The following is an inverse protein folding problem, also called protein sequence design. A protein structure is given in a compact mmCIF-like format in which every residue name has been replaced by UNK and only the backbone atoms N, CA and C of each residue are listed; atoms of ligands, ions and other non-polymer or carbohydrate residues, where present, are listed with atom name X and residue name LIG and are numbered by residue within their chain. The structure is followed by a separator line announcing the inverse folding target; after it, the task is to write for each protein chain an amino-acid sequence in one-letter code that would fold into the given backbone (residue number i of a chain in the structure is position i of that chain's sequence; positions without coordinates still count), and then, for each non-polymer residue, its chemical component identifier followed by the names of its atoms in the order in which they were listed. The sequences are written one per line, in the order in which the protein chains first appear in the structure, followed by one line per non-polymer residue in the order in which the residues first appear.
data_IF_006009312164
#
_entry.id   IF_006009312164
#
_cell.length_a   1.000
_cell.length_b   1.000
_cell.length_c   1.000
_cell.angle_alpha   90.00
_cell.angle_beta   90.00
_cell.angle_gamma   90.00
#
_symmetry.space_group_name_H-M   'P 1'
#
loop_
_entity.id
_entity.type
_entity.pdbx_description
1 polymer ?
#
# COMPACT_ATOMS: atom_id res chain seq x y z
N UNK A 1 -20.61 10.14 16.19
CA UNK A 1 -19.61 10.38 15.60
C UNK A 1 -19.40 8.66 15.00
N UNK A 2 -18.66 8.38 13.78
CA UNK A 2 -17.78 7.20 13.93
C UNK A 2 -16.61 7.59 14.28
N UNK A 3 -15.61 7.02 15.17
CA UNK A 3 -14.06 7.21 14.75
C UNK A 3 -13.67 7.27 13.60
N UNK A 4 -12.60 7.67 13.17
CA UNK A 4 -11.71 7.32 12.16
C UNK A 4 -10.38 8.27 12.63
N UNK A 5 -9.00 7.29 12.17
CA UNK A 5 -7.57 7.87 12.64
C UNK A 5 -7.04 8.47 11.27
N UNK A 6 -7.52 7.76 9.92
CA UNK A 6 -6.21 7.94 9.07
C UNK A 6 -7.52 8.16 7.48
N UNK A 7 -7.48 9.18 7.21
CA UNK A 7 -7.54 9.45 5.34
C UNK A 7 -6.19 8.62 4.21
N UNK A 8 -6.76 7.14 3.57
CA UNK A 8 -5.78 7.01 2.48
C UNK A 8 -5.72 7.21 1.38
N UNK A 9 -4.91 7.53 0.42
CA UNK A 9 -5.06 8.04 -0.37
C UNK A 9 -4.48 7.01 -1.83
N UNK A 10 -5.26 6.70 -2.58
CA UNK A 10 -5.73 5.77 -3.59
C UNK A 10 -4.56 6.72 -4.42
N UNK A 11 -4.35 5.31 -5.87
CA UNK A 11 -3.08 5.80 -7.36
C UNK A 11 -3.78 7.06 -7.88
N UNK A 12 -5.09 7.80 -7.45
CA UNK A 12 -5.25 9.08 -8.64
C UNK A 12 -5.25 10.04 -7.30
N UNK A 13 -4.38 10.11 -6.46
CA UNK A 13 -3.76 11.71 -6.01
C UNK A 13 -2.30 11.99 -6.55
N UNK A 14 -2.52 10.58 -7.91
CA UNK A 14 -0.50 11.01 -8.73
C UNK A 14 -1.00 11.82 -9.89
N UNK A 15 -0.10 12.17 -10.38
CA UNK A 15 0.00 12.58 -11.82
C UNK A 15 -0.09 11.19 -12.76
N UNK A 16 -0.89 11.37 -13.48
CA UNK A 16 -0.82 10.04 -14.08
C UNK A 16 -0.07 8.94 -13.91
N UNK A 17 -0.43 8.53 -12.54
CA UNK A 17 -0.31 7.24 -11.63
C UNK A 17 1.47 6.94 -11.27
N UNK A 18 2.05 8.19 -11.76
CA UNK A 18 3.35 8.36 -11.41
C UNK A 18 3.86 8.44 -10.12
N UNK A 19 4.52 7.41 -9.33
CA UNK A 19 5.08 7.69 -7.89
C UNK A 19 5.99 8.89 -7.26
N UNK A 20 5.36 9.41 -6.23
CA UNK A 20 6.21 10.71 -5.96
C UNK A 20 5.90 11.93 -6.72
N UNK A 21 4.60 11.71 -6.96
CA UNK A 21 3.77 12.95 -7.89
C UNK A 21 2.85 13.67 -7.57
N UNK A 22 2.07 14.50 -7.07
CA UNK A 22 0.79 14.51 -6.67
C UNK A 22 0.05 15.26 -8.47
N UNK A 23 -1.50 14.75 -8.30
CA UNK A 23 -2.13 15.31 -9.71
C UNK A 23 -2.24 16.76 -9.30
N UNK A 24 -2.11 17.57 -10.64
CA UNK A 24 -1.64 18.93 -10.57
C UNK A 24 -3.63 19.40 -10.27
N UNK A 25 -4.53 18.88 -10.82
CA UNK A 25 -6.11 19.50 -10.79
C UNK A 25 -6.58 18.98 -9.48
N UNK A 26 -7.00 17.53 -8.88
CA UNK A 26 -7.35 17.44 -7.79
C UNK A 26 -6.53 17.41 -6.44
N UNK A 27 -5.47 17.75 -6.81
CA UNK A 27 -4.60 17.31 -5.35
C UNK A 27 -3.68 19.39 -5.86
N UNK A 28 -4.31 20.13 -5.91
CA UNK A 28 -2.83 21.35 -6.47
C UNK A 28 -2.20 22.12 -5.48
N UNK A 29 -2.51 21.63 -4.17
CA UNK A 29 -2.05 22.15 -2.44
C UNK A 29 -2.02 20.87 -1.73
N UNK A 30 -1.58 20.21 -1.88
CA UNK A 30 -1.54 19.04 -1.07
C UNK A 30 -1.08 18.69 0.42
N UNK A 31 -0.11 19.95 0.85
CA UNK A 31 0.26 20.70 2.19
C UNK A 31 -0.68 21.14 2.45
N UNK A 32 -1.29 21.80 2.16
CA UNK A 32 -2.82 22.36 2.73
C UNK A 32 -4.11 21.46 3.52
N UNK A 33 -4.13 20.95 1.76
CA UNK A 33 -5.24 19.66 2.31
C UNK A 33 -4.94 18.98 3.75
N UNK A 34 -3.38 18.58 3.45
CA UNK A 34 -2.42 17.67 4.57
C UNK A 34 -2.77 18.46 5.81
N UNK A 35 -2.83 19.70 6.57
CA UNK A 35 -2.91 20.48 7.10
C UNK A 35 -3.82 20.39 7.60
N UNK A 36 -5.16 20.61 6.87
CA UNK A 36 -6.17 20.88 7.42
C UNK A 36 -6.83 19.75 7.80
N UNK A 37 -6.71 18.03 7.38
CA UNK A 37 -7.11 16.83 7.83
C UNK A 37 -6.69 16.97 9.10
N UNK A 38 -5.39 17.02 9.04
CA UNK A 38 -4.25 17.08 10.98
C UNK A 38 -5.23 17.99 11.80
N UNK A 39 -5.51 18.81 11.41
CA UNK A 39 -6.37 20.16 12.38
C UNK A 39 -7.53 19.48 12.57
N UNK A 40 -8.46 17.99 11.84
CA UNK A 40 -9.69 17.65 12.28
C UNK A 40 -9.51 16.44 13.03
N UNK A 41 -7.82 15.78 13.45
CA UNK A 41 -7.59 14.73 13.95
C UNK A 41 -7.61 13.36 12.83
N UNK A 42 -7.49 13.80 11.71
CA UNK A 42 -6.64 12.65 10.47
C UNK A 42 -5.32 12.34 10.75
N UNK A 43 -4.52 11.51 10.17
CA UNK A 43 -3.78 11.30 9.31
C UNK A 43 -3.68 11.06 7.78
N UNK A 44 -2.55 10.92 7.30
CA UNK A 44 -2.73 10.88 5.97
C UNK A 44 -2.00 9.81 5.54
N UNK A 45 -2.14 9.11 4.65
CA UNK A 45 -1.17 7.88 4.16
C UNK A 45 -1.50 7.62 2.48
N UNK A 46 -0.20 7.57 1.91
CA UNK A 46 -0.23 7.50 0.37
C UNK A 46 -0.12 5.88 0.16
N UNK A 47 -0.87 5.69 -1.36
CA UNK A 47 -0.01 4.48 -1.62
C UNK A 47 1.17 4.61 -2.66
N UNK A 48 2.02 3.87 -2.68
CA UNK A 48 3.45 3.60 -3.23
C UNK A 48 3.28 2.40 -3.73
N UNK A 49 3.23 2.22 -5.30
CA UNK A 49 3.64 1.23 -5.91
C UNK A 49 4.94 1.00 -6.85
N UNK A 50 5.95 0.16 -6.95
CA UNK A 50 6.89 0.23 -7.41
C UNK A 50 6.97 0.61 -8.52
N UNK A 51 6.23 0.33 -9.52
CA UNK A 51 6.56 0.75 -11.05
C UNK A 51 6.34 2.24 -11.30
N UNK A 52 7.72 2.32 -11.55
CA UNK A 52 8.74 3.62 -12.18
C UNK A 52 8.17 3.42 -13.96
N UNK A 53 7.55 4.73 -14.04
CA UNK A 53 7.14 5.06 -15.50
C UNK A 53 7.95 5.21 -16.41
N UNK A 54 8.12 4.54 -17.47
CA UNK A 54 9.42 4.49 -17.97
C UNK A 54 9.31 5.95 -19.32
N UNK A 55 9.44 7.19 -18.92
CA UNK A 55 9.68 8.56 -19.00
C UNK A 55 10.89 9.46 -19.23
N UNK A 56 11.23 9.85 -19.60
CA UNK A 56 12.56 10.75 -19.61
C UNK A 56 11.87 11.90 -18.87
N UNK A 57 12.48 12.18 -17.93
CA UNK A 57 12.68 13.90 -17.77
C UNK A 57 12.11 13.23 -16.20
N UNK A 58 11.60 11.94 -16.19
CA UNK A 58 10.57 12.27 -14.35
C UNK A 58 11.75 11.30 -13.58
N UNK A 59 12.11 12.10 -12.66
CA UNK A 59 12.79 12.37 -11.66
C UNK A 59 13.01 10.50 -11.34
N UNK A 60 12.52 9.73 -10.82
CA UNK A 60 12.59 8.40 -10.44
C UNK A 60 13.04 7.49 -11.39
N UNK A 61 12.52 7.47 -12.41
CA UNK A 61 12.75 7.00 -13.83
C UNK A 61 14.40 6.97 -14.40
N UNK A 62 14.93 8.47 -14.17
CA UNK A 62 16.24 9.10 -14.97
C UNK A 62 17.23 8.35 -13.81
N UNK A 63 17.23 8.66 -12.52
CA UNK A 63 17.89 7.85 -11.74
C UNK A 63 18.21 6.96 -11.43
N UNK A 64 17.02 6.08 -11.79
CA UNK A 64 16.96 4.46 -12.06
C UNK A 64 17.69 4.04 -12.91
N UNK A 65 17.81 4.78 -14.16
CA UNK A 65 18.39 4.10 -15.23
C UNK A 65 20.24 4.68 -14.93
N UNK A 66 19.91 6.17 -14.76
CA UNK A 66 21.26 6.42 -14.44
C UNK A 66 22.46 5.88 -13.07
N UNK A 67 21.92 5.23 -12.28
CA UNK A 67 22.39 4.99 -11.35
C UNK A 67 22.14 2.86 -10.92
N UNK A 68 21.43 2.64 -12.18
CA UNK A 68 21.33 1.16 -12.28
C UNK A 68 20.31 0.23 -11.07
N UNK A 69 19.36 1.48 -10.73
CA UNK A 69 18.59 0.44 -9.44
C UNK A 69 17.72 -0.31 -10.04
N UNK A 70 17.27 -1.19 -11.42
CA UNK A 70 15.86 -1.80 -11.67
C UNK A 70 16.68 -3.23 -11.64
N UNK A 71 15.61 -3.87 -11.35
CA UNK A 71 15.65 -5.57 -11.98
C UNK A 71 15.63 -5.46 -13.16
N UNK A 72 16.47 -6.70 -13.87
CA UNK A 72 17.12 -7.03 -15.03
C UNK A 72 16.97 -8.24 -16.05
N UNK A 73 16.84 -8.02 -17.13
CA UNK A 73 16.96 -9.00 -17.59
C UNK A 73 18.41 -9.75 -18.24
N UNK A 74 18.64 -11.05 -18.19
CA UNK A 74 19.95 -11.76 -18.13
C UNK A 74 20.66 -11.05 -19.30
N UNK A 75 20.49 -10.38 -19.80
CA UNK A 75 20.78 -9.51 -21.02
C UNK A 75 21.76 -7.70 -20.69
N UNK A 76 21.21 -7.92 -19.33
CA UNK A 76 21.62 -6.65 -18.60
C UNK A 76 20.50 -4.95 -19.03
N UNK A 77 19.65 -5.62 -19.73
CA UNK A 77 18.67 -4.31 -19.69
C UNK A 77 17.39 -4.74 -18.90
N UNK A 78 16.94 -3.15 -18.14
CA UNK A 78 16.04 -3.31 -17.08
C UNK A 78 14.72 -3.92 -17.45
N UNK A 79 14.29 -4.77 -16.81
CA UNK A 79 13.32 -4.93 -16.94
C UNK A 79 11.90 -4.57 -16.79
N UNK A 80 10.72 -4.99 -17.71
CA UNK A 80 9.42 -3.81 -18.32
C UNK A 80 8.06 -4.56 -17.77
N UNK A 81 7.82 -4.26 -17.05
CA UNK A 81 6.10 -4.83 -17.26
C UNK A 81 5.27 -3.42 -16.90
N UNK A 82 3.99 -3.59 -17.33
CA UNK A 82 2.57 -2.81 -17.40
C UNK A 82 2.00 -2.68 -16.08
N UNK A 83 2.14 -1.56 -15.82
CA UNK A 83 1.03 -1.30 -14.46
C UNK A 83 0.38 0.17 -14.61
N UNK A 84 -0.34 0.84 -13.57
CA UNK A 84 -0.99 1.57 -13.54
C UNK A 84 -0.79 2.74 -14.58
N UNK A 85 0.84 3.37 -14.62
CA UNK A 85 1.20 4.20 -15.44
C UNK A 85 1.56 3.80 -16.96
N UNK A 86 1.23 2.48 -16.96
CA UNK A 86 1.82 1.70 -18.41
C UNK A 86 2.88 1.38 -17.96
N UNK A 87 4.03 1.68 -18.91
CA UNK A 87 5.41 1.05 -19.25
C UNK A 87 5.99 1.11 -17.95
N UNK A 88 6.80 0.17 -17.34
CA UNK A 88 7.26 0.45 -16.16
C UNK A 88 8.69 -0.21 -15.99
N UNK A 89 9.61 0.63 -15.37
CA UNK A 89 10.58 -0.52 -14.77
C UNK A 89 10.44 -0.63 -13.11
N UNK A 90 11.43 -1.29 -12.67
CA UNK A 90 10.44 -1.62 -11.16
C UNK A 90 11.90 -1.51 -10.34
N UNK A 91 11.96 -1.11 -9.14
CA UNK A 91 13.22 -0.98 -8.70
C UNK A 91 13.79 -2.11 -7.96
N UNK A 92 14.76 -2.72 -8.01
CA UNK A 92 15.16 -3.53 -7.18
C UNK A 92 15.62 -3.29 -5.96
N UNK A 93 14.64 -3.90 -4.91
CA UNK A 93 15.08 -3.42 -3.43
C UNK A 93 15.86 -4.33 -2.78
N UNK A 94 16.22 -5.42 -3.13
CA UNK A 94 17.24 -6.27 -3.05
C UNK A 94 18.58 -5.65 -2.76
N UNK A 95 18.77 -4.42 -3.77
CA UNK A 95 19.85 -3.49 -3.64
C UNK A 95 19.88 -2.25 -3.02
N UNK A 96 21.06 -2.02 -1.79
CA UNK A 96 21.29 -1.08 -1.30
C UNK A 96 20.89 0.09 -1.39
N UNK A 97 21.60 0.47 -2.85
CA UNK A 97 21.75 1.36 -3.26
C UNK A 97 20.14 1.82 -3.86
N UNK A 98 19.39 1.18 -4.01
CA UNK A 98 17.71 0.90 -4.50
C UNK A 98 17.18 1.48 -3.28
N UNK A 99 17.56 0.75 -2.35
CA UNK A 99 17.07 0.85 -1.27
C UNK A 99 17.07 2.81 -0.29
N UNK A 100 18.00 3.03 -0.35
CA UNK A 100 18.88 4.28 -0.05
C UNK A 100 18.11 5.67 -1.28
N UNK A 101 17.90 5.05 -2.42
CA UNK A 101 17.30 6.18 -2.98
C UNK A 101 15.50 6.01 -3.03
N UNK A 102 15.26 5.12 -2.86
CA UNK A 102 13.59 4.67 -2.11
C UNK A 102 13.55 5.44 -1.01
N UNK A 103 13.97 5.68 0.04
CA UNK A 103 14.21 6.45 1.08
C UNK A 103 14.49 8.13 0.72
N UNK A 104 14.85 8.36 0.10
CA UNK A 104 14.91 9.82 -0.61
C UNK A 104 14.26 10.43 -0.87
N UNK A 105 13.61 9.64 -1.96
CA UNK A 105 11.98 10.12 -2.45
C UNK A 105 11.17 10.37 -1.82
N UNK A 106 11.14 9.12 -0.78
CA UNK A 106 9.84 9.65 0.23
C UNK A 106 9.73 10.60 1.32
N UNK A 107 11.07 11.36 1.28
CA UNK A 107 11.42 12.70 1.63
C UNK A 107 9.87 13.73 1.43
N UNK A 108 9.70 13.41 0.19
CA UNK A 108 8.43 14.66 -0.70
C UNK A 108 7.29 14.69 0.01
N UNK A 109 7.14 13.70 0.04
CA UNK A 109 5.86 13.28 0.59
C UNK A 109 5.78 13.57 2.13
N UNK A 110 6.94 13.12 2.78
CA UNK A 110 7.02 13.71 4.46
C UNK A 110 7.15 14.93 4.58
N UNK A 111 7.75 15.84 3.50
CA UNK A 111 7.62 17.68 3.60
C UNK A 111 6.28 18.04 3.47
N UNK A 112 5.56 17.69 2.73
CA UNK A 112 4.00 18.09 2.88
C UNK A 112 3.29 17.52 4.24
N UNK A 113 3.90 16.53 4.56
CA UNK A 113 2.99 16.18 5.97
C UNK A 113 2.29 14.78 5.93
N UNK A 114 2.35 13.78 4.88
CA UNK A 114 2.16 12.76 4.62
C UNK A 114 2.34 12.07 5.95
N UNK A 115 1.98 11.28 6.87
CA UNK A 115 2.47 10.43 8.06
C UNK A 115 2.57 8.97 7.25
N UNK A 116 2.05 8.59 6.85
CA UNK A 116 2.37 6.68 6.43
C UNK A 116 2.10 6.32 5.25
N UNK A 117 2.51 5.06 4.76
CA UNK A 117 3.24 4.74 3.11
C UNK A 117 2.15 3.36 3.05
N UNK A 118 1.24 3.10 2.28
CA UNK A 118 1.12 1.72 1.78
C UNK A 118 1.39 1.23 0.34
N UNK A 119 2.03 0.69 0.71
CA UNK A 119 3.28 -0.02 -0.77
C UNK A 119 2.38 -1.50 -1.42
N UNK A 120 1.68 -1.13 -2.61
CA UNK A 120 1.21 -1.71 -3.02
C UNK A 120 1.68 -2.34 -3.99
N UNK A 121 0.88 -3.42 -4.93
CA UNK A 121 1.64 -4.10 -5.94
C UNK A 121 2.77 -4.73 -5.79
N UNK A 122 3.33 -4.97 -4.68
CA UNK A 122 4.65 -5.47 -4.47
C UNK A 122 4.90 -6.89 -4.41
N UNK A 123 3.73 -7.68 -4.36
CA UNK A 123 4.04 -9.21 -4.79
C UNK A 123 5.64 -9.72 -5.13
N UNK A 124 5.85 -8.91 -6.55
CA UNK A 124 5.83 -8.48 -7.91
C UNK A 124 4.65 -8.45 -8.74
N UNK A 125 3.76 -7.81 -9.26
CA UNK A 125 3.04 -7.83 -9.62
C UNK A 125 2.69 -6.71 -11.06
N UNK A 126 2.87 -7.10 -12.54
CA UNK A 126 2.44 -6.26 -13.16
C UNK A 126 1.29 -7.21 -14.08
N UNK A 127 0.63 -6.30 -15.11
CA UNK A 127 -0.77 -6.48 -15.79
C UNK A 127 -0.46 -7.77 -17.11
N UNK A 128 -0.97 -8.91 -17.46
CA UNK A 128 -0.84 -9.69 -18.42
C UNK A 128 0.45 -10.72 -18.41
N UNK A 129 0.95 -10.39 -17.58
CA UNK A 129 2.65 -11.42 -17.45
C UNK A 129 2.83 -11.55 -15.92
N UNK A 130 3.41 -12.68 -16.17
CA UNK A 130 4.07 -13.24 -14.77
C UNK A 130 5.49 -12.68 -14.75
N UNK A 131 6.28 -12.13 -13.78
CA UNK A 131 7.78 -12.35 -13.86
C UNK A 131 8.34 -13.61 -14.22
N UNK A 132 9.52 -13.53 -15.46
CA UNK A 132 10.34 -14.95 -15.40
C UNK A 132 11.30 -14.93 -14.11
N UNK A 133 11.64 -16.45 -14.53
CA UNK A 133 12.35 -16.77 -13.33
C UNK A 133 13.80 -16.32 -13.31
N UNK A 134 14.13 -15.95 -14.31
CA UNK A 134 15.68 -15.86 -15.13
C UNK A 134 15.66 -14.08 -14.93
N UNK A 135 14.62 -13.36 -13.91
CA UNK A 135 15.13 -11.67 -13.41
C UNK A 135 16.16 -11.57 -12.89
N UNK A 136 17.13 -11.42 -13.31
CA UNK A 136 18.02 -10.61 -12.09
C UNK A 136 18.13 -9.54 -11.01
N UNK A 137 18.27 -10.10 -9.38
CA UNK A 137 18.21 -9.45 -8.22
C UNK A 137 20.12 -9.10 -7.75
N UNK A 138 19.94 -7.78 -7.61
CA UNK A 138 21.58 -7.48 -6.95
C UNK A 138 21.38 -8.53 -5.79
N UNK A 139 20.56 -8.66 -5.11
CA UNK A 139 20.58 -9.35 -3.23
C UNK A 139 21.71 -9.31 -2.42
N UNK A 140 22.21 -8.23 -2.12
CA UNK A 140 23.10 -7.25 -1.49
C UNK A 140 24.54 -7.59 -1.93
N UNK A 141 24.35 -7.51 -3.67
CA UNK A 141 25.70 -7.91 -4.32
C UNK A 141 26.33 -9.17 -4.34
N UNK A 142 25.39 -10.11 -4.16
CA UNK A 142 25.83 -11.73 -3.87
C UNK A 142 25.12 -12.35 -5.57
N UNK A 143 23.85 -12.05 -6.26
CA UNK A 143 23.04 -11.75 -7.51
C UNK A 143 22.44 -13.05 -6.66
N UNK A 144 21.17 -12.97 -7.50
CA UNK A 144 19.88 -13.75 -7.88
C UNK A 144 19.49 -13.85 -8.85
N UNK A 145 18.49 -14.60 -8.97
CA UNK A 145 17.43 -14.85 -9.68
C UNK A 145 15.92 -14.48 -9.25
N UNK A 146 14.67 -14.41 -10.19
CA UNK A 146 13.29 -14.10 -9.13
C UNK A 146 12.63 -15.40 -8.64
N UNK A 147 13.50 -16.55 -8.81
CA UNK A 147 13.49 -17.72 -7.61
C UNK A 147 13.71 -17.87 -6.49
N UNK A 148 14.61 -16.94 -6.32
CA UNK A 148 15.09 -16.44 -4.78
C UNK A 148 14.45 -14.67 -4.19
N UNK A 149 15.00 -13.73 -5.67
CA UNK A 149 14.47 -12.61 -5.09
C UNK A 149 12.97 -11.81 -4.44
N UNK A 150 12.70 -12.57 -5.69
CA UNK A 150 10.81 -12.65 -5.47
C UNK A 150 9.83 -12.30 -3.79
N UNK A 151 10.32 -13.34 -3.54
CA UNK A 151 9.70 -13.68 -2.22
C UNK A 151 9.81 -12.57 -1.25
N UNK A 152 10.72 -11.78 -1.70
CA UNK A 152 11.79 -11.14 -0.43
C UNK A 152 11.61 -9.53 -1.06
N UNK A 153 10.88 -9.26 -2.26
CA UNK A 153 10.53 -7.83 -2.99
C UNK A 153 9.80 -7.39 -1.72
N UNK A 154 8.63 -7.54 -1.72
CA UNK A 154 7.78 -7.30 -1.45
C UNK A 154 8.07 -6.42 0.40
N UNK A 155 8.84 -7.43 1.17
CA UNK A 155 9.40 -7.32 2.33
C UNK A 155 10.72 -6.10 2.14
N UNK A 156 11.47 -5.77 1.23
CA UNK A 156 12.50 -4.93 1.10
C UNK A 156 11.79 -4.08 0.41
N UNK A 157 11.13 -3.61 -0.01
CA UNK A 157 10.32 -2.17 -0.07
C UNK A 157 9.56 -2.20 1.10
N UNK A 158 8.78 -2.44 1.74
CA UNK A 158 7.86 -2.40 3.00
C UNK A 158 9.53 -1.83 4.24
N UNK A 159 10.59 -2.62 4.15
CA UNK A 159 11.38 -2.04 4.90
C UNK A 159 12.21 -0.77 4.19
N UNK A 160 12.09 -0.29 3.05
CA UNK A 160 12.89 0.96 2.60
C UNK A 160 11.86 1.63 3.19
N UNK A 161 10.64 1.85 2.69
CA UNK A 161 9.10 2.77 3.02
C UNK A 161 9.64 2.72 4.81
N UNK A 162 9.76 1.89 5.44
CA UNK A 162 9.29 2.01 7.40
C UNK A 162 10.81 2.81 7.53
N UNK A 163 12.12 2.08 6.85
CA UNK A 163 13.65 3.54 7.05
C UNK A 163 13.04 4.69 6.65
N UNK A 164 12.68 4.93 5.47
CA UNK A 164 12.71 6.50 5.02
C UNK A 164 11.65 7.07 6.00
N UNK A 165 10.64 6.78 6.93
CA UNK A 165 9.36 6.95 7.27
C UNK A 165 10.06 7.35 8.65
N UNK A 166 10.53 6.50 9.65
CA UNK A 166 12.06 6.93 10.99
C UNK A 166 13.18 7.70 9.96
N UNK A 167 13.63 8.12 8.76
CA UNK A 167 14.26 9.03 8.74
C UNK A 167 13.87 10.52 8.54
N UNK A 168 12.42 10.78 7.94
CA UNK A 168 11.85 11.50 6.99
C UNK A 168 10.47 12.42 8.25
N UNK A 169 9.78 11.55 9.04
CA UNK A 169 8.50 11.76 9.79
C UNK A 169 9.11 12.17 11.67
N UNK A 170 10.17 12.98 11.49
CA UNK A 170 10.78 13.87 12.92
C UNK A 170 10.48 13.37 13.84
N UNK A 171 10.92 11.87 13.94
CA UNK A 171 11.16 10.99 15.26
C UNK A 171 9.81 10.15 15.51
N UNK A 172 8.84 10.50 14.60
CA UNK A 172 7.41 9.76 14.30
C UNK A 172 7.41 8.58 13.96
N UNK A 173 7.33 7.50 14.79
CA UNK A 173 7.05 6.43 14.08
C UNK A 173 5.91 6.33 13.31
N UNK A 174 6.44 5.84 11.60
CA UNK A 174 5.91 5.68 10.63
C UNK A 174 4.86 5.03 10.61
N UNK A 175 3.35 5.05 9.85
CA UNK A 175 2.26 3.82 9.82
C UNK A 175 2.78 3.60 8.44
N UNK A 176 2.79 1.90 8.34
CA UNK A 176 3.53 1.42 6.66
C UNK A 176 2.60 0.01 6.37
N UNK A 177 1.72 -0.07 5.34
CA UNK A 177 0.63 -0.97 5.14
C UNK A 177 1.35 -1.55 3.97
N UNK A 178 1.65 -3.03 3.77
CA UNK A 178 1.99 -3.56 2.49
C UNK A 178 0.98 -4.70 2.11
N UNK A 179 1.11 -5.13 1.09
CA UNK A 179 0.08 -5.73 0.36
C UNK A 179 0.77 -7.60 0.23
N UNK A 180 2.35 -7.47 0.07
CA UNK A 180 3.28 -8.55 0.11
C UNK A 180 3.77 -8.38 1.05
N UNK A 181 4.58 -9.53 1.90
CA UNK A 181 5.31 -9.50 2.82
C UNK A 181 5.85 -10.84 2.65
N UNK A 182 7.17 -11.38 3.74
CA UNK A 182 7.80 -12.43 3.99
C UNK A 182 8.14 -12.40 5.41
N UNK A 183 8.52 -13.91 5.91
CA UNK A 183 9.28 -13.80 7.11
C UNK A 183 9.77 -12.67 7.73
N UNK A 184 9.13 -11.78 8.92
CA UNK A 184 9.96 -10.78 9.59
C UNK A 184 9.54 -9.50 9.08
N UNK A 185 8.14 -9.41 7.98
CA UNK A 185 7.56 -8.33 7.53
C UNK A 185 7.40 -7.30 9.08
N UNK A 186 6.63 -8.06 9.97
CA UNK A 186 6.18 -7.56 11.43
C UNK A 186 6.86 -6.43 11.91
N UNK A 187 8.06 -6.40 11.43
CA UNK A 187 9.39 -5.40 11.88
C UNK A 187 8.87 -4.12 11.01
N UNK A 188 8.49 -4.15 9.95
CA UNK A 188 8.39 -3.08 9.24
C UNK A 188 7.08 -2.43 8.31
N UNK A 189 5.92 -2.98 8.60
CA UNK A 189 4.54 -2.99 8.04
C UNK A 189 3.24 -3.60 8.89
N UNK A 190 2.19 -2.82 8.76
CA UNK A 190 0.82 -3.91 8.73
C UNK A 190 0.87 -4.52 7.65
N UNK A 191 -0.18 -5.10 7.49
CA UNK A 191 -0.31 -6.36 6.60
C UNK A 191 -2.01 -6.61 6.30
N UNK A 192 -2.53 -5.89 5.09
CA UNK A 192 -3.52 -6.55 4.81
C UNK A 192 -4.07 -7.67 3.61
N UNK A 193 -5.22 -8.39 3.63
CA UNK A 193 -5.44 -9.97 3.11
C UNK A 193 -5.44 -9.58 1.32
N UNK A 194 -5.25 -8.14 0.68
CA UNK A 194 -5.36 -7.89 -0.98
C UNK A 194 -6.78 -7.94 -0.86
N UNK A 195 -7.39 -7.91 -2.03
CA UNK A 195 -8.25 -7.50 -3.07
C UNK A 195 -9.31 -8.87 -2.65
N UNK A 196 -10.01 -8.57 -1.60
CA UNK A 196 -11.30 -9.64 -0.82
C UNK A 196 -12.55 -9.23 -2.52
N UNK A 197 -13.39 -10.35 -1.98
CA UNK A 197 -15.06 -10.23 -2.60
C UNK A 197 -16.07 -10.33 -1.91
N UNK A 198 -16.79 -9.33 -2.25
CA UNK A 198 -17.99 -8.92 -0.94
C UNK A 198 -18.86 -10.12 -0.93
N UNK A 199 -18.51 -11.36 -0.74
CA UNK A 199 -19.73 -12.65 -0.03
C UNK A 199 -18.97 -12.67 1.46
N UNK A 200 -20.17 -13.71 1.89
CA UNK A 200 -19.68 -14.00 3.26
C UNK A 200 -18.68 -15.05 3.49
N UNK A 201 -18.23 -15.72 2.53
CA UNK A 201 -17.33 -16.67 2.46
C UNK A 201 -15.26 -15.98 2.67
N UNK A 202 -15.48 -14.56 2.09
CA UNK A 202 -14.54 -13.70 1.77
C UNK A 202 -14.35 -13.12 3.35
N UNK A 203 -15.43 -13.05 3.77
CA UNK A 203 -15.89 -12.16 4.90
C UNK A 203 -15.09 -13.33 6.12
N UNK A 204 -14.93 -14.27 6.25
CA UNK A 204 -14.88 -15.26 7.02
C UNK A 204 -13.37 -15.76 6.90
N UNK A 205 -13.29 -15.89 5.28
CA UNK A 205 -11.52 -16.18 5.23
C UNK A 205 -10.63 -15.42 5.41
N UNK A 206 -11.55 -13.85 5.53
CA UNK A 206 -10.20 -12.51 5.99
C UNK A 206 -9.94 -13.24 7.61
N UNK A 207 -11.01 -13.41 8.55
CA UNK A 207 -10.95 -13.33 9.57
C UNK A 207 -9.87 -15.00 10.03
N UNK A 208 -9.78 -15.76 9.36
CA UNK A 208 -9.40 -17.39 9.51
C UNK A 208 -8.20 -16.50 8.88
N UNK A 209 -7.30 -15.80 8.31
CA UNK A 209 -6.08 -15.13 7.51
C UNK A 209 -5.36 -14.32 8.52
N UNK A 210 -6.08 -13.15 9.33
CA UNK A 210 -5.81 -12.81 10.48
C UNK A 210 -5.44 -13.20 11.17
N UNK A 211 -6.22 -14.29 11.69
CA UNK A 211 -5.78 -15.66 12.72
C UNK A 211 -4.32 -16.17 12.39
N UNK A 212 -4.44 -16.33 11.40
CA UNK A 212 -2.89 -17.42 10.99
C UNK A 212 -2.02 -16.64 10.86
N UNK A 213 -1.88 -15.06 10.19
CA UNK A 213 -1.07 -14.13 10.54
C UNK A 213 -1.03 -13.61 11.53
N UNK A 214 -1.65 -13.83 12.46
CA UNK A 214 -1.34 -13.20 14.20
C UNK A 214 -0.50 -14.94 14.72
N UNK A 215 -0.56 -15.92 14.58
CA UNK A 215 -0.07 -17.37 14.78
C UNK A 215 1.15 -17.28 14.40
N UNK A 216 1.64 -16.66 13.30
CA UNK A 216 2.61 -16.52 12.61
C UNK A 216 3.85 -14.97 13.01
N UNK A 217 3.30 -14.79 13.76
CA UNK A 217 3.76 -13.24 14.12
C UNK A 217 3.30 -12.34 13.97
N UNK A 218 2.75 -11.98 12.83
CA UNK A 218 2.34 -10.90 11.73
C UNK A 218 0.90 -10.45 12.71
N UNK A 219 1.24 -9.90 13.98
CA UNK A 219 0.23 -9.32 14.93
C UNK A 219 -1.10 -8.49 14.19
N UNK A 220 -0.35 -7.62 13.33
CA UNK A 220 -0.88 -6.11 12.61
C UNK A 220 -1.40 -6.44 11.31
N UNK A 221 -2.24 -7.08 11.36
CA UNK A 221 -3.10 -7.30 9.97
C UNK A 221 -4.80 -7.09 10.04
N UNK A 222 -5.47 -7.08 8.73
CA UNK A 222 -6.69 -7.19 8.54
C UNK A 222 -7.13 -7.25 7.05
N UNK A 223 -7.95 -6.67 6.42
CA UNK A 223 -8.63 -7.29 5.49
C UNK A 223 -9.59 -5.90 5.00
N UNK A 224 -10.08 -5.74 3.38
CA UNK A 224 -10.61 -4.72 3.40
C UNK A 224 -12.10 -5.06 3.48
N UNK A 225 -12.76 -4.36 4.50
CA UNK A 225 -14.34 -4.33 5.51
C UNK A 225 -15.44 -4.18 4.05
N UNK A 226 -16.33 -4.83 4.18
CA UNK A 226 -17.43 -5.28 2.66
C UNK A 226 -16.70 -5.70 1.57
N UNK A 227 -15.86 -6.12 1.34
CA UNK A 227 -14.82 -6.88 0.06
C UNK A 227 -14.59 -5.84 -0.63
N UNK A 228 -13.62 -5.70 -0.98
CA UNK A 228 -13.13 -4.77 -2.34
C UNK A 228 -13.59 -5.06 -3.47
N UNK A 229 -13.68 -5.91 -4.03
CA UNK A 229 -14.59 -6.34 -5.20
C UNK A 229 -16.07 -6.70 -5.50
N UNK A 230 -16.73 -6.27 -5.86
CA UNK A 230 -18.37 -6.38 -5.72
C UNK A 230 -19.03 -5.35 -5.02
N UNK A 231 -20.17 -5.49 -4.72
CA UNK A 231 -21.05 -4.66 -3.57
C UNK A 231 -21.58 -5.63 -2.79
N UNK A 232 -21.26 -5.32 -1.45
CA UNK A 232 -21.45 -6.01 -0.07
C UNK A 232 -23.32 -5.39 -0.08
N UNK A 233 -23.98 -6.32 0.04
CA UNK A 233 -25.60 -5.50 0.56
C UNK A 233 -24.86 -5.03 2.22
N UNK A 234 -26.33 -4.34 2.63
CA UNK A 234 -26.25 -3.85 3.71
C UNK A 234 -26.40 -4.49 4.79
N UNK A 235 -26.64 -5.84 4.46
CA UNK A 235 -26.54 -6.66 5.88
C UNK A 235 -24.98 -7.42 6.03
N UNK A 236 -24.92 -8.00 4.51
CA UNK A 236 -23.47 -8.26 5.12
C UNK A 236 -22.16 -7.27 5.73
N UNK A 237 -22.75 -6.07 4.63
CA UNK A 237 -21.75 -4.99 5.42
C UNK A 237 -21.67 -4.55 6.92
N UNK A 238 -23.04 -4.48 7.10
CA UNK A 238 -22.98 -4.67 9.04
C UNK A 238 -22.42 -5.80 9.74
N UNK A 239 -22.39 -6.98 9.57
CA UNK A 239 -21.23 -8.08 9.26
C UNK A 239 -20.18 -7.84 9.62
N UNK A 240 -19.77 -7.35 8.93
CA UNK A 240 -18.34 -7.62 8.22
C UNK A 240 -18.10 -5.97 8.77
N UNK A 241 -18.20 -4.93 9.14
CA UNK A 241 -17.94 -3.79 9.89
C UNK A 241 -18.20 -4.26 11.69
N UNK A 242 -18.67 -5.48 12.03
CA UNK A 242 -18.62 -5.76 13.24
C UNK A 242 -17.69 -6.63 13.83
N UNK A 243 -17.12 -7.61 13.01
CA UNK A 243 -16.58 -8.19 12.85
C UNK A 243 -14.77 -7.98 12.70
N UNK A 244 -15.16 -6.37 12.03
CA UNK A 244 -13.50 -5.58 11.38
C UNK A 244 -13.43 -5.12 13.13
N UNK A 245 -14.41 -4.70 13.21
CA UNK A 245 -14.08 -4.08 15.02
C UNK A 245 -13.34 -4.67 16.18
N UNK A 246 -12.56 -6.12 15.69
CA UNK A 246 -11.79 -7.35 16.56
C UNK A 246 -10.67 -7.63 16.02
N UNK A 247 -10.24 -6.79 14.69
CA UNK A 247 -9.49 -7.12 14.05
C UNK A 247 -7.95 -5.71 14.13
N UNK A 248 -7.02 -6.02 13.61
CA UNK A 248 -5.79 -5.22 14.38
C UNK A 248 -6.01 -4.35 13.59
N UNK A 249 -5.90 -4.35 12.17
CA UNK A 249 -6.33 -3.44 11.20
C UNK A 249 -7.69 -3.35 10.74
N UNK A 250 -7.98 -2.15 10.68
CA UNK A 250 -9.74 -1.86 10.36
C UNK A 250 -9.68 -0.83 9.17
N UNK A 251 -10.01 -1.36 8.23
CA UNK A 251 -9.97 -0.49 6.94
C UNK A 251 -11.04 -0.91 6.19
N UNK A 252 -11.87 0.30 6.22
CA UNK A 252 -13.39 0.01 4.62
C UNK A 252 -12.51 0.58 3.41
N UNK A 253 -12.64 -0.25 2.26
CA UNK A 253 -11.81 0.06 0.99
C UNK A 253 -12.60 -0.88 -0.11
N UNK A 254 -13.02 -0.27 -1.32
CA UNK A 254 -13.78 -0.71 -2.49
C UNK A 254 -13.19 -0.51 -3.44
N UNK A 255 -13.51 -1.00 -4.93
CA UNK A 255 -12.78 -0.98 -6.16
C UNK A 255 -13.94 0.21 -6.67
N UNK A 256 -13.20 1.20 -7.37
CA UNK A 256 -13.37 2.09 -8.06
C UNK A 256 -14.78 1.73 -9.10
N UNK A 257 -16.03 2.62 -9.10
CA UNK A 257 -17.32 2.20 -9.61
C UNK A 257 -17.86 1.50 -9.10
N UNK A 258 -17.94 1.36 -7.73
CA UNK A 258 -18.50 0.51 -6.65
C UNK A 258 -19.09 1.28 -5.57
N UNK A 259 -20.35 1.08 -4.92
CA UNK A 259 -20.55 1.70 -3.88
C UNK A 259 -19.88 2.17 -2.64
N UNK A 260 -19.70 3.45 -2.28
CA UNK A 260 -18.65 3.84 -1.53
C UNK A 260 -18.73 3.41 -0.21
N UNK A 261 -17.70 2.89 0.64
CA UNK A 261 -17.78 2.11 1.83
C UNK A 261 -18.38 2.77 2.34
N UNK A 262 -18.53 4.04 3.01
CA UNK A 262 -18.49 4.51 4.52
C UNK A 262 -20.29 3.80 4.67
N UNK A 263 -20.19 4.18 5.75
CA UNK A 263 -21.27 3.35 7.03
C UNK A 263 -22.83 4.07 6.36
N UNK A 264 -22.59 5.10 6.22
CA UNK A 264 -23.69 6.19 6.11
C UNK A 264 -24.26 5.38 4.38
N UNK A 265 -23.87 4.98 3.24
CA UNK A 265 -23.96 4.98 1.90
C UNK A 265 -24.72 3.22 1.98
N UNK A 266 -24.59 2.84 3.38
CA UNK A 266 -25.32 1.34 3.28
C UNK A 266 -26.92 1.66 3.83
N UNK A 267 -27.32 3.07 4.76
CA UNK A 267 -28.20 3.12 5.19
C UNK A 267 -28.03 3.58 6.34
N UNK A 268 -29.45 3.93 6.87
CA UNK A 268 -29.56 4.40 8.28
C UNK A 268 -29.25 3.60 9.32
N UNK A 269 -29.96 1.90 9.44
CA UNK A 269 -29.59 1.01 10.02
C UNK A 269 -28.08 0.60 10.11
N UNK A 270 -27.32 0.37 8.96
CA UNK A 270 -25.81 0.27 9.24
C UNK A 270 -25.29 1.17 9.34
N UNK A 271 -25.38 2.23 9.20
CA UNK A 271 -24.91 3.69 10.26
C UNK A 271 -25.06 3.83 11.73
N UNK A 272 -26.56 3.61 12.15
CA UNK A 272 -26.69 3.27 13.34
C UNK A 272 -25.71 1.88 14.24
N UNK A 273 -25.81 0.97 13.59
CA UNK A 273 -24.72 0.08 14.03
C UNK A 273 -23.50 0.33 14.25
N UNK A 274 -22.49 1.33 13.30
CA UNK A 274 -21.75 1.60 13.23
C UNK A 274 -21.02 2.46 14.18
N UNK A 275 -22.27 2.80 14.44
CA UNK A 275 -22.04 4.16 15.58
C UNK A 275 -21.90 3.46 17.05
N UNK A 276 -22.35 2.26 17.19
CA UNK A 276 -22.59 1.90 18.52
C UNK A 276 -21.25 0.65 18.79
N UNK A 277 -20.56 0.38 17.61
CA UNK A 277 -19.61 -0.03 17.28
C UNK A 277 -18.12 0.90 18.39
N UNK A 278 -17.93 2.16 17.11
CA UNK A 278 -17.58 3.07 17.78
C UNK A 278 -17.37 3.39 18.93
N UNK A 279 -18.57 3.26 19.70
CA UNK A 279 -19.04 4.04 20.92
C UNK A 279 -18.31 2.71 22.03
N UNK A 280 -18.25 1.61 21.53
CA UNK A 280 -17.65 0.38 22.45
C UNK A 280 -16.00 0.79 22.70
N UNK A 281 -15.39 1.22 21.85
CA UNK A 281 -14.10 1.37 21.79
C UNK A 281 -13.40 2.59 22.11
N UNK A 282 -14.12 2.93 22.92
CA UNK A 282 -13.98 4.97 23.00
C UNK A 282 -14.06 4.47 24.33
#
# INVERSE_FOLDING_TARGET
KIPADAIVLDIHYMDAYKIFTWHPDYFPEPEQMISQLKDQGFQVVVMCDPGIKTETGYAPYDAGIEKDLFLKYPDGQPYTGQVWPGWCHFPDFTNPETRMHWRKWLKQYADVGVSGFWNDMNEFSSWGQMMPENILFNFDGTGATSRQGRNVYGLQMARSSYEGGVEHLNGRRPFNLTRSGYAGIQRYAALWTGDNVAYDEHMMLGVRLVNSLGLSGVAFAGYDIGGFVGEASSRLFARWISIGAFSPFFRVHSMINTRDSEPWSYGEEVEIISRKIGRAHV
#
